data_IF_958849482120
#
_entry.id   IF_958849482120
#
_cell.length_a   1.000
_cell.length_b   1.000
_cell.length_c   1.000
_cell.angle_alpha   90.00
_cell.angle_beta   90.00
_cell.angle_gamma   90.00
#
_symmetry.space_group_name_H-M   'P 1'
#
loop_
_entity.id
_entity.type
_entity.pdbx_description
1 polymer ?
#
# COMPACT_ATOMS: atom_id res chain seq x y z
N UNK A 1 7.38 27.66 -45.91
CA UNK A 1 8.70 27.09 -45.54
C UNK A 1 8.57 27.10 -44.13
N UNK A 2 8.12 27.87 -43.25
CA UNK A 2 8.03 28.10 -42.29
C UNK A 2 7.43 27.34 -41.23
N UNK A 3 6.36 26.63 -41.42
CA UNK A 3 5.20 26.01 -40.90
C UNK A 3 5.75 24.80 -40.91
N UNK A 4 6.71 24.04 -41.83
CA UNK A 4 7.35 22.70 -42.05
C UNK A 4 8.43 22.81 -40.82
N UNK A 5 8.64 24.29 -40.64
CA UNK A 5 9.98 23.90 -39.43
C UNK A 5 9.68 23.89 -38.43
N UNK A 6 8.54 24.44 -37.82
CA UNK A 6 7.76 24.33 -36.46
C UNK A 6 7.02 23.18 -36.57
N UNK A 7 6.57 22.63 -37.51
CA UNK A 7 6.15 21.09 -37.52
C UNK A 7 7.28 20.02 -36.51
N UNK A 8 8.46 20.30 -37.13
CA UNK A 8 9.65 19.21 -37.14
C UNK A 8 9.98 19.33 -35.46
N UNK A 9 10.05 20.60 -35.30
CA UNK A 9 10.60 20.87 -33.55
C UNK A 9 9.34 20.42 -32.91
N UNK A 10 7.99 20.81 -33.21
CA UNK A 10 7.11 20.66 -31.80
C UNK A 10 6.73 18.25 -31.99
N UNK A 11 7.34 17.77 -32.99
CA UNK A 11 7.37 16.47 -32.81
C UNK A 11 8.57 15.97 -32.36
N UNK A 12 9.68 16.03 -32.36
CA UNK A 12 11.07 16.01 -31.42
C UNK A 12 11.31 16.64 -30.23
N UNK A 13 10.09 17.52 -29.68
CA UNK A 13 9.73 17.73 -28.51
C UNK A 13 8.84 17.03 -28.15
N UNK A 14 8.01 16.15 -28.30
CA UNK A 14 6.88 15.28 -28.47
C UNK A 14 7.90 14.05 -27.69
N UNK A 15 8.72 13.77 -28.89
CA UNK A 15 9.47 12.48 -28.71
C UNK A 15 10.36 12.40 -27.25
N UNK A 16 11.09 13.70 -27.51
CA UNK A 16 11.82 13.62 -26.16
C UNK A 16 11.48 13.74 -24.73
N UNK A 17 9.93 14.37 -24.56
CA UNK A 17 9.23 13.98 -23.21
C UNK A 17 8.88 12.87 -23.16
N UNK A 18 8.51 11.72 -24.12
CA UNK A 18 7.92 10.84 -23.55
C UNK A 18 9.47 9.64 -23.41
N UNK A 19 10.46 9.93 -23.27
CA UNK A 19 11.94 9.77 -22.57
C UNK A 19 12.06 9.36 -21.59
N UNK A 20 11.17 10.73 -20.44
CA UNK A 20 11.38 11.28 -19.52
C UNK A 20 10.96 10.43 -18.68
N UNK A 21 9.66 9.88 -18.70
CA UNK A 21 8.73 9.26 -18.05
C UNK A 21 8.97 7.33 -17.35
N UNK A 22 10.55 7.35 -17.15
CA UNK A 22 10.92 6.10 -16.54
C UNK A 22 10.71 5.83 -15.46
N UNK A 23 10.30 6.38 -14.77
CA UNK A 23 10.02 6.41 -13.19
C UNK A 23 10.41 4.55 -12.50
N UNK A 24 11.79 4.39 -11.94
CA UNK A 24 11.82 3.31 -11.37
C UNK A 24 11.37 3.35 -10.13
N UNK A 25 10.65 2.83 -9.63
CA UNK A 25 9.45 2.18 -8.83
C UNK A 25 10.30 1.14 -8.00
N UNK A 26 11.08 2.01 -6.60
CA UNK A 26 11.84 1.12 -5.47
C UNK A 26 10.73 0.37 -5.07
N UNK A 27 10.90 -0.95 -4.62
CA UNK A 27 10.25 -1.61 -3.90
C UNK A 27 10.16 -1.33 -2.28
N UNK A 28 11.34 -0.32 -2.04
CA UNK A 28 11.56 -0.04 -0.62
C UNK A 28 10.34 1.10 -0.15
N UNK A 29 9.76 1.65 -1.26
CA UNK A 29 8.90 2.94 -1.30
C UNK A 29 7.17 2.63 -1.03
N UNK A 30 7.15 1.45 -0.79
CA UNK A 30 5.53 0.75 -0.37
C UNK A 30 5.65 0.41 1.07
N UNK A 31 6.55 0.52 1.76
CA UNK A 31 6.72 -0.14 3.38
C UNK A 31 6.20 1.29 4.09
N UNK A 32 5.15 1.13 4.97
CA UNK A 32 4.77 1.93 6.04
C UNK A 32 4.81 1.67 7.16
N UNK A 33 5.03 2.44 8.38
CA UNK A 33 5.11 2.07 9.53
C UNK A 33 4.05 1.68 10.11
N UNK A 34 3.97 0.85 11.35
CA UNK A 34 2.47 0.39 11.27
C UNK A 34 2.42 -0.72 12.69
N UNK A 35 1.31 -0.44 13.55
CA UNK A 35 1.04 -0.65 14.97
C UNK A 35 -0.18 -1.70 14.97
N UNK A 36 -0.03 -3.08 15.32
CA UNK A 36 -0.91 -3.90 15.39
C UNK A 36 -1.25 -3.51 17.20
N UNK A 37 -2.76 -3.41 17.04
CA UNK A 37 -3.44 -2.35 18.69
C UNK A 37 -4.08 -3.61 18.84
N UNK A 38 -4.81 -4.52 18.36
CA UNK A 38 -5.60 -5.20 18.99
C UNK A 38 -6.53 -6.28 17.79
N UNK A 39 -6.78 -7.33 18.92
CA UNK A 39 -7.21 -8.44 17.88
C UNK A 39 -9.15 -8.08 17.48
N UNK A 40 -9.69 -8.07 16.18
CA UNK A 40 -10.99 -7.84 15.68
C UNK A 40 -12.17 -8.81 15.94
N UNK A 41 -12.44 -8.45 17.70
CA UNK A 41 -13.22 -9.58 17.90
C UNK A 41 -15.23 -9.64 17.15
N UNK A 42 -14.83 -8.76 16.27
CA UNK A 42 -16.06 -8.16 15.70
C UNK A 42 -16.89 -9.36 14.91
N UNK A 43 -15.97 -10.15 14.41
CA UNK A 43 -16.82 -11.32 13.20
C UNK A 43 -16.43 -12.67 13.94
N UNK A 44 -17.51 -13.30 13.60
CA UNK A 44 -17.81 -14.68 14.26
C UNK A 44 -16.58 -15.58 15.54
N UNK A 45 -16.94 -15.40 16.67
CA UNK A 45 -15.43 -15.38 17.57
C UNK A 45 -14.29 -15.41 17.18
N UNK A 46 -13.76 -14.07 17.22
CA UNK A 46 -12.14 -14.29 17.30
C UNK A 46 -11.71 -14.68 15.93
N UNK A 47 -12.83 -15.13 14.93
CA UNK A 47 -12.26 -15.24 13.22
C UNK A 47 -11.65 -13.92 12.41
N UNK A 48 -12.30 -12.63 13.11
CA UNK A 48 -11.79 -11.40 12.52
C UNK A 48 -10.54 -11.25 13.36
N UNK A 49 -9.46 -11.02 12.13
CA UNK A 49 -8.10 -10.73 12.27
C UNK A 49 -7.49 -9.63 13.18
N UNK A 50 -6.69 -8.75 13.00
CA UNK A 50 -6.14 -7.64 14.08
C UNK A 50 -6.68 -6.30 13.40
N UNK A 51 -6.56 -5.32 14.21
CA UNK A 51 -6.51 -3.97 13.91
C UNK A 51 -5.34 -3.79 13.80
N UNK A 52 -4.36 -3.18 12.54
CA UNK A 52 -3.41 -2.65 12.41
C UNK A 52 -3.83 -1.07 12.10
N UNK A 53 -2.83 0.18 12.75
CA UNK A 53 -2.73 1.56 12.81
C UNK A 53 -2.30 1.81 11.66
N UNK A 54 -2.20 2.44 10.35
CA UNK A 54 -1.32 3.16 9.29
C UNK A 54 -1.21 4.46 9.56
N UNK A 55 -0.31 5.24 10.19
CA UNK A 55 -0.44 6.69 9.65
C UNK A 55 -1.91 7.57 10.69
N UNK A 56 -2.03 6.76 12.06
CA UNK A 56 -3.19 7.33 12.47
C UNK A 56 -4.66 6.85 11.82
N UNK A 57 -4.47 5.98 10.45
CA UNK A 57 -5.99 5.50 10.45
C UNK A 57 -5.81 3.95 10.60
N UNK A 58 -7.10 3.45 11.21
CA UNK A 58 -7.06 2.06 12.10
C UNK A 58 -8.13 1.21 10.55
N UNK A 59 -7.13 0.42 10.31
CA UNK A 59 -7.29 -1.26 9.77
C UNK A 59 -7.39 -2.24 10.04
N UNK A 60 -8.05 -3.27 9.34
CA UNK A 60 -8.39 -4.21 9.63
C UNK A 60 -7.51 -5.46 8.75
N UNK A 61 -6.65 -6.51 8.93
CA UNK A 61 -5.88 -7.42 8.20
C UNK A 61 -5.79 -8.59 9.10
N UNK A 62 -5.22 -9.79 8.06
CA UNK A 62 -4.92 -10.73 8.74
C UNK A 62 -3.71 -10.89 8.90
N UNK A 63 -3.11 -10.46 10.43
CA UNK A 63 -1.50 -10.59 10.80
C UNK A 63 -0.87 -11.73 11.28
N UNK A 64 0.30 -12.22 10.80
CA UNK A 64 0.74 -13.58 11.07
C UNK A 64 0.67 -13.83 12.37
N UNK A 65 1.37 -14.99 13.44
CA UNK A 65 0.68 -15.14 14.86
C UNK A 65 2.04 -14.48 15.22
N UNK A 66 3.16 -14.60 14.66
CA UNK A 66 4.87 -13.92 15.11
C UNK A 66 4.46 -12.67 15.34
N UNK A 67 3.95 -11.71 14.56
CA UNK A 67 3.55 -10.03 15.00
C UNK A 67 2.39 -9.70 15.47
N UNK A 68 1.39 -10.93 15.85
CA UNK A 68 -0.16 -11.05 16.42
C UNK A 68 -0.46 -10.67 18.08
N UNK A 69 0.56 -9.58 18.16
CA UNK A 69 0.64 -8.89 19.65
C UNK A 69 0.29 -7.71 19.51
N UNK A 70 -0.50 -7.16 20.69
CA UNK A 70 -0.75 -5.78 20.48
C UNK A 70 0.38 -4.91 20.75
N UNK A 71 0.31 -3.21 20.67
CA UNK A 71 1.37 -2.82 20.92
C UNK A 71 2.54 -3.18 20.12
N UNK A 72 2.67 -4.39 19.33
CA UNK A 72 3.67 -4.62 18.33
C UNK A 72 4.26 -3.56 17.18
N UNK A 73 5.17 -2.68 17.05
CA UNK A 73 5.63 -1.83 16.07
C UNK A 73 6.14 -2.47 14.52
N UNK A 74 5.60 -2.49 13.55
CA UNK A 74 5.79 -2.84 12.48
C UNK A 74 6.04 -2.24 11.27
N UNK A 75 7.28 -3.21 10.39
CA UNK A 75 7.05 -2.48 8.72
C UNK A 75 6.18 -3.43 8.01
N UNK A 76 4.87 -3.00 6.90
CA UNK A 76 4.11 -3.63 6.29
C UNK A 76 4.10 -2.99 4.92
N UNK A 77 4.52 -3.69 3.66
CA UNK A 77 3.72 -3.39 2.65
C UNK A 77 1.78 -4.11 2.80
N UNK A 78 1.46 -3.25 2.21
CA UNK A 78 -0.03 -3.68 2.01
C UNK A 78 -1.26 -2.81 0.71
N UNK A 79 -1.59 -3.75 0.22
CA UNK A 79 -3.06 -3.25 -0.48
C UNK A 79 -4.20 -3.22 0.17
N UNK A 80 -5.43 -2.00 -0.06
CA UNK A 80 -6.30 -1.79 0.08
C UNK A 80 -7.35 -2.90 -0.38
N UNK A 81 -8.20 -3.86 0.47
CA UNK A 81 -8.76 -4.58 -0.17
C UNK A 81 -10.04 -4.50 -0.41
N UNK A 82 -10.16 -4.20 -2.10
CA UNK A 82 -11.74 -3.39 -2.83
C UNK A 82 -12.30 -4.78 -3.01
N UNK A 83 -12.66 -5.72 -2.49
CA UNK A 83 -13.09 -6.73 -2.91
C UNK A 83 -14.61 -6.50 -1.81
N UNK A 84 -15.65 -6.54 -3.50
CA UNK A 84 -17.17 -6.40 -2.73
C UNK A 84 -17.75 -7.29 -2.68
N UNK A 85 -16.98 -8.80 -2.15
CA UNK A 85 -17.79 -9.85 -2.82
C UNK A 85 -18.41 -9.78 -1.39
N UNK A 86 -18.17 -9.66 0.02
CA UNK A 86 -18.56 -10.98 1.25
C UNK A 86 -18.65 -10.10 2.11
N UNK A 87 -18.99 -9.05 2.31
CA UNK A 87 -18.53 -7.75 3.02
C UNK A 87 -18.02 -7.70 4.49
N UNK A 88 -16.54 -8.24 4.43
CA UNK A 88 -15.30 -8.12 5.64
C UNK A 88 -16.00 -6.64 5.85
N UNK A 89 -16.62 -6.25 7.33
CA UNK A 89 -17.12 -5.05 7.59
C UNK A 89 -15.75 -4.26 7.96
N UNK A 90 -15.69 -2.71 7.39
CA UNK A 90 -14.55 -1.88 7.83
C UNK A 90 -13.60 -2.00 6.61
N UNK A 91 -12.65 -0.79 6.51
CA UNK A 91 -10.90 -1.09 5.78
C UNK A 91 -10.22 -2.33 6.05
N UNK A 92 -10.61 -2.71 4.87
CA UNK A 92 -9.44 -4.09 5.31
C UNK A 92 -8.27 -3.77 4.26
N UNK A 93 -7.04 -4.43 5.35
CA UNK A 93 -6.22 -4.21 3.54
C UNK A 93 -5.49 -5.55 4.00
N UNK A 94 -4.77 -6.07 2.64
CA UNK A 94 -3.66 -7.25 2.25
C UNK A 94 -2.84 -7.05 2.53
N UNK A 95 -2.07 -7.42 4.05
CA UNK A 95 -0.07 -7.34 3.56
C UNK A 95 0.58 -8.24 3.07
N UNK A 96 1.18 -7.96 2.15
CA UNK A 96 2.14 -8.36 1.20
C UNK A 96 3.20 -8.78 1.62
N UNK A 97 3.66 -7.69 2.97
CA UNK A 97 5.14 -8.07 3.35
C UNK A 97 5.13 -7.35 4.92
N UNK A 98 5.63 -8.17 5.84
CA UNK A 98 5.62 -7.58 7.31
C UNK A 98 6.75 -8.17 7.69
N UNK A 99 8.06 -7.21 8.57
CA UNK A 99 9.13 -6.98 9.68
C UNK A 99 8.82 -6.28 10.68
N UNK A 100 9.75 -6.78 11.48
CA UNK A 100 9.96 -6.08 12.65
C UNK A 100 10.88 -4.99 12.14
N UNK A 101 10.30 -3.70 13.09
CA UNK A 101 11.37 -2.42 13.25
C UNK A 101 12.64 -3.37 13.61
N UNK A 102 13.61 -3.22 13.21
CA UNK A 102 15.08 -3.52 13.85
C UNK A 102 15.36 -2.25 14.35
N UNK A 103 15.78 -2.24 15.80
CA UNK A 103 15.95 -0.67 16.42
C UNK A 103 17.56 -0.79 16.15
#
# INVERSE_FOLDING_TARGET
MIVRIYLRYCILCMLLFSAASCEDIDPEDHEQAAVVTGQDNTFCGSCGGWFIEVEGTRYRADVPTTFACPATRVWIQYELDESDGLKKMGKWIKIQSIRRRLS
#
